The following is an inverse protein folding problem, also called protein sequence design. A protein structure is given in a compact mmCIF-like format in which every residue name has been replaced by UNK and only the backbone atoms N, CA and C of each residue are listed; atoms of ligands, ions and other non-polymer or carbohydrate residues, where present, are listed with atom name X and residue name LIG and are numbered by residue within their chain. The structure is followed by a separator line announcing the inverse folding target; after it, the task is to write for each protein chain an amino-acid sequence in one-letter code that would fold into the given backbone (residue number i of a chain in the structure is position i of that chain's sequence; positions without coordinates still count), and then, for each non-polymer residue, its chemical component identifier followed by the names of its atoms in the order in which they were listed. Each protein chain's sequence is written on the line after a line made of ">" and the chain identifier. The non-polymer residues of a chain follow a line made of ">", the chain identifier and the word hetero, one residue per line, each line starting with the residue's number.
data_IF_624617268847
#
_entry.id   IF_624617268847
#
_cell.length_a   1.000
_cell.length_b   1.000
_cell.length_c   1.000
_cell.angle_alpha   90.00
_cell.angle_beta   90.00
_cell.angle_gamma   90.00
#
_symmetry.space_group_name_H-M   'P 1'
#
loop_
_entity.id
_entity.type
_entity.pdbx_description
1 polymer ?
#
# COMPACT_ATOMS: atom_id res chain seq x y z
N UNK A 1 -15.37 1.21 18.04
CA UNK A 1 -16.59 1.01 16.88
C UNK A 1 -15.38 1.73 15.88
N UNK A 2 -15.00 3.16 16.36
CA UNK A 2 -13.97 4.37 15.65
C UNK A 2 -12.93 4.23 14.49
N UNK A 3 -12.61 3.07 15.06
CA UNK A 3 -11.07 2.72 14.08
C UNK A 3 -11.16 1.98 12.59
N UNK A 4 -12.83 1.51 13.02
CA UNK A 4 -13.41 0.58 11.28
C UNK A 4 -14.04 1.61 10.62
N UNK A 5 -14.51 2.64 11.06
CA UNK A 5 -15.16 3.95 10.21
C UNK A 5 -14.02 4.70 9.59
N UNK A 6 -13.03 4.90 10.11
CA UNK A 6 -11.79 5.61 10.12
C UNK A 6 -11.21 5.17 8.39
N UNK A 7 -11.26 3.67 8.65
CA UNK A 7 -10.77 2.73 7.62
C UNK A 7 -11.75 3.00 6.40
N UNK A 8 -13.04 2.60 6.90
CA UNK A 8 -13.85 3.06 5.80
C UNK A 8 -14.02 4.17 4.89
N UNK A 9 -14.06 4.85 5.54
CA UNK A 9 -13.38 6.36 4.87
C UNK A 9 -12.46 6.50 3.65
N UNK A 10 -11.50 5.98 4.56
CA UNK A 10 -10.24 5.82 3.06
C UNK A 10 -9.82 4.92 2.41
N UNK A 11 -11.11 4.08 2.32
CA UNK A 11 -11.05 3.02 1.09
C UNK A 11 -11.89 3.74 0.67
N UNK A 12 -13.24 4.62 0.97
CA UNK A 12 -14.25 5.26 -0.30
C UNK A 12 -13.77 6.09 -0.88
N UNK A 13 -12.67 6.84 -0.17
CA UNK A 13 -11.73 8.04 -0.53
C UNK A 13 -10.64 7.77 -2.05
N UNK A 14 -10.13 6.02 -1.71
CA UNK A 14 -9.42 5.29 -3.10
C UNK A 14 -10.20 4.97 -3.93
N UNK A 15 -11.50 4.51 -3.01
CA UNK A 15 -12.70 3.77 -4.19
C UNK A 15 -13.21 5.34 -5.33
N UNK A 16 -13.34 6.19 -4.81
CA UNK A 16 -13.37 7.44 -5.47
C UNK A 16 -12.38 8.49 -6.36
N UNK A 17 -11.16 8.27 -5.86
CA UNK A 17 -9.78 8.70 -6.46
C UNK A 17 -9.38 7.60 -7.75
N UNK A 18 -9.90 6.22 -7.60
CA UNK A 18 -9.54 5.12 -8.10
C UNK A 18 -10.67 5.15 -9.67
N UNK A 19 -11.58 5.55 -9.34
CA UNK A 19 -12.99 5.64 -10.53
C UNK A 19 -13.01 6.95 -11.24
N UNK A 20 -12.46 8.37 -10.78
CA UNK A 20 -12.00 9.89 -11.24
C UNK A 20 -10.43 9.47 -12.41
N UNK A 21 -9.32 8.98 -11.89
CA UNK A 21 -8.47 8.49 -12.61
C UNK A 21 -9.21 7.50 -14.00
N UNK A 22 -9.42 6.46 -13.51
CA UNK A 22 -10.15 5.81 -14.68
C UNK A 22 -10.93 6.05 -15.16
N UNK A 23 -12.11 6.98 -15.21
CA UNK A 23 -12.99 8.02 -16.14
C UNK A 23 -11.82 9.12 -16.84
N UNK A 24 -11.10 9.55 -16.44
CA UNK A 24 -9.86 10.54 -16.93
C UNK A 24 -9.47 10.03 -17.67
N UNK A 25 -8.89 8.82 -17.73
CA UNK A 25 -8.40 8.33 -18.50
C UNK A 25 -9.09 7.56 -19.77
N UNK A 26 -9.88 7.15 -19.70
CA UNK A 26 -10.81 7.06 -20.66
C UNK A 26 -11.64 8.10 -21.60
N UNK A 27 -11.44 9.29 -20.99
CA UNK A 27 -12.11 10.30 -21.57
C UNK A 27 -10.49 11.03 -22.37
N UNK A 28 -9.59 10.77 -22.26
CA UNK A 28 -8.45 11.05 -23.07
C UNK A 28 -7.57 12.18 -22.71
N UNK A 29 -8.33 12.18 -21.12
CA UNK A 29 -7.37 13.61 -20.45
C UNK A 29 -6.39 13.32 -19.67
N UNK A 30 -5.90 11.97 -19.61
CA UNK A 30 -4.23 11.73 -19.09
C UNK A 30 -3.92 10.39 -19.34
N UNK A 31 -2.91 9.93 -19.42
CA UNK A 31 -2.20 8.78 -19.86
C UNK A 31 -2.87 7.39 -19.54
N UNK A 32 -2.65 6.77 -20.05
CA UNK A 32 -2.86 4.94 -19.96
C UNK A 32 -2.57 4.65 -18.70
N UNK A 33 -1.58 4.97 -18.23
CA UNK A 33 -1.12 4.76 -16.70
C UNK A 33 -1.39 5.29 -15.83
N UNK A 34 -2.15 6.26 -15.98
CA UNK A 34 -3.28 6.59 -14.70
C UNK A 34 -4.72 5.87 -14.99
N UNK A 35 -5.12 5.20 -16.11
CA UNK A 35 -6.37 4.16 -15.90
C UNK A 35 -5.55 2.51 -15.57
N UNK A 36 -4.47 2.10 -15.50
CA UNK A 36 -4.26 1.01 -14.89
C UNK A 36 -3.95 1.78 -13.43
N UNK A 37 -3.70 2.53 -12.55
CA UNK A 37 -3.17 2.68 -11.39
C UNK A 37 -4.99 3.44 -11.03
N UNK A 38 -5.84 3.67 -11.58
CA UNK A 38 -7.38 4.18 -11.32
C UNK A 38 -7.64 2.84 -11.04
N UNK A 39 -7.86 1.81 -12.51
CA UNK A 39 -8.87 0.34 -12.04
C UNK A 39 -7.94 -0.47 -10.92
N UNK A 40 -6.89 -0.39 -10.44
CA UNK A 40 -6.51 -1.32 -9.73
C UNK A 40 -6.59 -0.60 -8.24
N UNK A 41 -6.75 0.84 -7.68
CA UNK A 41 -7.17 1.19 -6.87
C UNK A 41 -8.54 1.18 -6.51
N UNK A 42 -9.44 1.00 -7.55
CA UNK A 42 -10.99 0.95 -7.42
C UNK A 42 -10.94 -0.49 -7.31
N UNK A 43 -10.42 -1.43 -8.10
CA UNK A 43 -10.90 -2.82 -7.32
C UNK A 43 -10.63 -2.97 -6.12
N UNK A 44 -9.35 -2.41 -5.55
CA UNK A 44 -8.61 -2.87 -4.37
C UNK A 44 -9.41 -2.57 -3.31
N UNK A 45 -10.39 -1.51 -3.73
CA UNK A 45 -10.94 -0.48 -2.54
C UNK A 45 -12.81 -1.63 -2.38
N UNK A 46 -13.01 -1.88 -3.37
CA UNK A 46 -14.20 -2.41 -3.51
C UNK A 46 -14.17 -3.79 -2.62
N UNK A 47 -12.99 -4.28 -3.05
CA UNK A 47 -12.93 -5.54 -2.12
C UNK A 47 -12.58 -5.48 -0.93
N UNK A 48 -11.89 -4.68 -0.16
CA UNK A 48 -11.57 -4.22 1.19
C UNK A 48 -13.21 -3.53 1.47
N UNK A 49 -13.83 -3.01 0.96
CA UNK A 49 -15.84 -2.43 1.56
C UNK A 49 -15.94 -3.90 1.45
N UNK A 50 -16.04 -4.61 0.74
CA UNK A 50 -17.05 -5.98 0.91
C UNK A 50 -16.36 -6.34 1.89
N UNK A 51 -15.33 -6.85 2.18
CA UNK A 51 -14.68 -7.46 3.11
C UNK A 51 -15.10 -6.70 4.61
N UNK A 52 -14.93 -5.55 5.05
CA UNK A 52 -15.50 -4.89 6.14
C UNK A 52 -17.04 -4.98 6.27
N UNK A 53 -17.86 -4.93 5.16
CA UNK A 53 -18.67 -5.16 5.27
C UNK A 53 -19.66 -6.38 6.00
N UNK A 54 -19.09 -7.49 5.31
CA UNK A 54 -18.84 -8.99 5.65
C UNK A 54 -18.38 -9.19 7.26
N UNK A 55 -17.76 -8.28 7.58
CA UNK A 55 -17.12 -8.67 8.61
C UNK A 55 -18.19 -7.46 9.85
N UNK A 56 -19.28 -6.40 9.57
CA UNK A 56 -20.01 -6.10 10.42
C UNK A 56 -21.26 -7.03 10.53
N UNK A 57 -21.47 -7.93 9.25
CA UNK A 57 -22.63 -8.45 9.27
C UNK A 57 -22.58 -10.13 9.67
N UNK A 58 -21.60 -10.68 9.54
CA UNK A 58 -21.06 -12.24 9.79
C UNK A 58 -20.25 -12.53 10.38
N UNK A 59 -21.56 -12.67 12.19
CA UNK A 59 -20.45 -12.97 13.49
C UNK A 59 -19.22 -14.08 13.02
N UNK A 60 -19.70 -14.90 12.85
CA UNK A 60 -18.99 -16.19 12.30
C UNK A 60 -17.28 -15.79 11.60
N UNK A 61 -17.67 -15.17 10.93
CA UNK A 61 -16.54 -14.56 9.75
C UNK A 61 -15.90 -13.05 10.81
N UNK A 62 -16.49 -12.73 11.15
CA UNK A 62 -15.68 -11.76 12.50
C UNK A 62 -14.90 -12.43 13.30
N UNK A 63 -15.35 -13.62 14.13
CA UNK A 63 -14.47 -14.09 15.32
C UNK A 63 -13.52 -15.13 14.62
N UNK A 64 -14.00 -15.89 13.25
CA UNK A 64 -12.47 -16.74 12.59
C UNK A 64 -11.36 -15.44 12.22
N UNK A 65 -11.87 -14.14 11.57
CA UNK A 65 -10.74 -13.62 11.86
C UNK A 65 -10.08 -13.01 12.70
N UNK A 66 -10.63 -12.57 13.78
CA UNK A 66 -10.46 -12.09 15.26
C UNK A 66 -9.22 -13.08 15.90
N UNK A 67 -9.63 -14.71 15.87
CA UNK A 67 -8.55 -15.55 15.91
C UNK A 67 -7.48 -15.46 15.10
N UNK A 68 -7.84 -15.52 13.93
CA UNK A 68 -6.92 -15.70 12.82
C UNK A 68 -5.66 -14.11 13.15
N UNK A 69 -6.20 -13.31 12.99
CA UNK A 69 -5.72 -11.94 13.50
C UNK A 69 -4.44 -11.76 15.07
N UNK A 70 -4.95 -12.53 15.75
CA UNK A 70 -4.75 -12.92 17.03
C UNK A 70 -3.83 -13.86 17.67
N UNK A 71 -3.31 -14.84 16.62
CA UNK A 71 -2.55 -15.90 16.28
C UNK A 71 -1.10 -15.58 16.22
N UNK A 72 -0.69 -15.67 17.28
CA UNK A 72 0.96 -14.89 17.10
C UNK A 72 1.94 -15.53 16.19
N UNK A 73 1.93 -16.68 15.42
CA UNK A 73 2.22 -17.21 14.37
C UNK A 73 1.90 -16.45 12.95
N UNK A 74 1.05 -15.96 13.05
CA UNK A 74 0.24 -15.09 11.78
C UNK A 74 0.87 -13.80 12.21
N UNK A 75 0.72 -12.90 13.11
CA UNK A 75 1.30 -11.74 13.75
C UNK A 75 2.72 -11.94 13.28
N UNK A 76 3.60 -12.41 13.63
CA UNK A 76 5.43 -13.04 13.25
C UNK A 76 4.99 -12.88 11.46
N UNK A 77 4.51 -13.92 10.93
CA UNK A 77 4.37 -14.36 9.50
C UNK A 77 3.83 -13.15 8.83
N UNK A 78 3.29 -12.23 9.51
CA UNK A 78 2.90 -10.58 8.96
C UNK A 78 4.04 -10.06 8.75
N UNK A 79 4.66 -9.39 10.30
CA UNK A 79 6.00 -8.86 10.22
C UNK A 79 6.63 -8.84 9.91
N UNK A 80 6.92 -10.53 9.59
CA UNK A 80 8.07 -11.26 8.88
C UNK A 80 7.89 -10.57 7.27
N UNK A 81 6.84 -10.44 6.90
CA UNK A 81 7.01 -10.69 5.29
C UNK A 81 7.03 -9.01 4.92
N UNK A 82 6.42 -7.97 6.14
CA UNK A 82 6.54 -6.86 5.74
C UNK A 82 7.97 -6.17 5.23
N UNK A 83 8.95 -6.93 6.97
CA UNK A 83 10.23 -6.65 7.04
C UNK A 83 11.01 -6.92 5.45
N UNK A 84 10.73 -8.12 5.40
CA UNK A 84 11.23 -9.17 3.78
C UNK A 84 10.81 -7.61 2.24
N UNK A 85 9.68 -7.58 2.77
CA UNK A 85 8.91 -6.88 1.54
C UNK A 85 10.04 -5.24 1.19
N UNK A 86 10.01 -4.77 2.73
CA UNK A 86 10.74 -3.50 2.52
C UNK A 86 12.27 -3.48 1.86
N UNK A 87 12.92 -4.95 2.30
CA UNK A 87 14.20 -4.82 2.24
C UNK A 87 13.82 -5.45 0.17
N UNK A 88 13.16 -6.18 0.13
CA UNK A 88 13.20 -6.98 -1.46
C UNK A 88 13.07 -4.85 -2.23
N UNK A 89 12.36 -4.52 -1.67
CA UNK A 89 11.82 -2.82 -1.98
C UNK A 89 12.89 -2.10 -2.53
N UNK A 90 13.44 -2.39 -1.59
CA UNK A 90 15.56 -1.38 -1.66
C UNK A 90 15.87 -1.97 -2.77
N UNK A 91 15.88 -2.94 -2.64
CA UNK A 91 16.69 -3.85 -3.58
C UNK A 91 16.28 -3.23 -4.77
N UNK A 92 15.40 -3.59 -5.45
CA UNK A 92 14.73 -3.48 -6.64
C UNK A 92 14.19 -1.72 -7.31
N UNK A 93 14.21 -1.06 -6.24
CA UNK A 93 14.60 0.23 -6.76
C UNK A 93 16.18 0.86 -6.87
N UNK A 94 17.09 -0.12 -6.12
CA UNK A 94 18.48 0.10 -6.30
C UNK A 94 18.75 -0.09 -7.51
N UNK A 95 18.29 -1.70 -8.14
CA UNK A 95 18.53 -2.04 -9.53
C UNK A 95 18.12 -0.84 -10.34
N UNK A 96 16.44 -0.65 -10.12
CA UNK A 96 15.89 0.41 -11.16
C UNK A 96 17.05 1.81 -11.13
N UNK A 97 17.69 2.29 -10.25
CA UNK A 97 18.61 3.35 -9.84
C UNK A 97 20.12 3.24 -11.22
N UNK A 98 20.60 1.48 -11.01
CA UNK A 98 21.49 1.64 -11.96
C UNK A 98 21.32 1.29 -12.99
N UNK A 99 20.28 0.71 -13.84
CA UNK A 99 19.70 0.87 -15.09
C UNK A 99 19.09 1.76 -15.69
N UNK A 100 18.39 2.91 -14.38
CA UNK A 100 18.20 3.87 -15.35
C UNK A 100 19.65 5.09 -15.85
N UNK A 101 20.85 4.65 -15.13
CA UNK A 101 22.21 5.53 -15.02
C UNK A 101 22.42 5.04 -16.24
N UNK A 102 22.83 3.67 -16.47
CA UNK A 102 23.11 2.82 -17.47
C UNK A 102 22.32 3.59 -18.81
N UNK A 103 21.35 3.43 -18.76
CA UNK A 103 20.39 4.19 -19.72
C UNK A 103 20.22 5.83 -20.42
N UNK A 104 21.30 6.30 -19.55
CA UNK A 104 21.23 8.12 -19.51
C UNK A 104 19.85 8.76 -18.85
N UNK A 105 19.37 8.08 -18.10
CA UNK A 105 17.93 8.78 -18.11
C UNK A 105 17.86 9.28 -16.67
N UNK A 106 18.71 10.39 -16.46
CA UNK A 106 19.34 10.90 -15.35
C UNK A 106 17.78 11.27 -14.12
N UNK A 107 17.30 11.99 -14.68
CA UNK A 107 15.95 12.36 -13.80
C UNK A 107 15.23 10.91 -13.22
N UNK A 108 15.49 10.06 -13.76
CA UNK A 108 14.44 8.99 -13.71
C UNK A 108 15.58 8.30 -12.37
N UNK A 109 16.55 8.11 -12.87
CA UNK A 109 17.86 8.00 -11.71
C UNK A 109 17.80 8.37 -10.22
N UNK A 110 17.94 9.98 -10.64
CA UNK A 110 17.29 10.74 -9.27
C UNK A 110 15.99 10.34 -8.74
N UNK A 111 14.88 10.50 -9.27
CA UNK A 111 13.53 10.36 -8.56
C UNK A 111 13.77 8.75 -7.96
N UNK A 112 13.75 7.42 -8.68
CA UNK A 112 14.51 6.48 -7.48
C UNK A 112 15.28 6.81 -6.83
N UNK A 113 16.45 7.10 -6.45
CA UNK A 113 17.27 6.90 -5.63
C UNK A 113 16.42 7.87 -4.22
N UNK A 114 15.63 9.04 -4.61
CA UNK A 114 14.91 9.95 -3.79
C UNK A 114 14.04 9.09 -2.84
N UNK A 115 13.43 7.70 -3.51
CA UNK A 115 12.67 7.15 -3.12
C UNK A 115 13.23 6.31 -2.45
N UNK A 116 14.59 5.75 -2.57
CA UNK A 116 15.40 5.09 -1.60
C UNK A 116 15.62 5.54 -0.11
N UNK A 117 16.22 6.52 -0.61
CA UNK A 117 16.13 7.78 0.57
C UNK A 117 15.27 8.05 1.77
N UNK A 118 14.29 8.16 0.84
CA UNK A 118 12.62 8.32 1.50
C UNK A 118 12.51 7.42 2.51
N UNK A 119 12.42 6.32 1.86
CA UNK A 119 12.44 4.84 2.70
C UNK A 119 13.17 4.32 3.93
N UNK A 120 14.10 4.83 3.84
CA UNK A 120 15.33 4.78 4.78
C UNK A 120 14.93 5.85 6.17
N UNK A 121 15.08 6.87 5.66
CA UNK A 121 14.18 7.83 6.76
C UNK A 121 13.12 7.68 7.70
N UNK A 122 11.66 7.36 6.38
CA UNK A 122 10.98 6.90 7.19
C UNK A 122 11.29 5.80 8.31
N UNK A 123 11.64 4.66 8.01
CA UNK A 123 11.98 3.45 8.35
C UNK A 123 12.90 3.78 9.55
N UNK A 124 13.64 4.96 10.01
CA UNK A 124 14.40 6.00 10.98
C UNK A 124 13.97 6.68 11.68
N UNK A 125 12.72 7.24 10.95
CA UNK A 125 11.80 7.70 12.18
C UNK A 125 10.84 7.09 12.77
N UNK A 126 9.98 6.43 12.12
CA UNK A 126 9.16 4.94 12.83
C UNK A 126 10.02 4.53 13.38
N UNK A 127 11.05 3.76 13.75
CA UNK A 127 12.24 2.43 14.63
C UNK A 127 12.27 3.99 15.84
N UNK A 128 12.93 5.17 15.84
CA UNK A 128 12.28 6.12 16.74
C UNK A 128 11.06 6.27 17.73
N UNK A 129 10.26 6.41 16.82
CA UNK A 129 8.88 6.33 17.31
C UNK A 129 8.46 4.85 18.32
N UNK A 130 8.72 3.68 17.35
CA UNK A 130 8.14 2.59 17.74
C UNK A 130 9.33 2.61 19.15
N UNK A 131 10.68 2.45 19.34
CA UNK A 131 10.83 2.42 20.24
C UNK A 131 10.89 2.94 21.39
N UNK A 132 9.96 4.07 20.78
CA UNK A 132 10.15 5.03 22.46
C UNK A 132 8.22 4.18 23.09
N UNK A 133 7.57 3.49 22.40
CA UNK A 133 6.41 3.07 22.89
C UNK A 133 6.38 1.69 22.97
N UNK A 134 7.28 0.75 22.35
CA UNK A 134 7.49 -0.82 22.80
C UNK A 134 9.06 -0.68 23.26
#
# INVERSE_FOLDING_TARGET
>A
MTKTNNRLIIYILFLVIGAVLFFLAGTGRVDSFWSGMGSALFAISILRLFQINRYKKDSDYAEKMNIQNHDERNQWLSEKARSSAFTYSIVALSIGVIAARIMHKLEWSTLLGMVVCFQVFLYWVLWFVLKKKY
#
